data_IF_958792630652
#
_entry.id   IF_958792630652
#
_cell.length_a   1.000
_cell.length_b   1.000
_cell.length_c   1.000
_cell.angle_alpha   90.00
_cell.angle_beta   90.00
_cell.angle_gamma   90.00
#
_symmetry.space_group_name_H-M   'P 1'
#
loop_
_entity.id
_entity.type
_entity.pdbx_description
1 polymer ?
#
# COMPACT_ATOMS: atom_id res chain seq x y z
N UNK A 1 -5.04 21.17 4.66
CA UNK A 1 -5.10 20.68 3.25
C UNK A 1 -5.86 19.71 3.74
N UNK A 2 -7.23 19.45 2.07
CA UNK A 2 -8.23 18.71 1.85
C UNK A 2 -7.31 17.09 1.63
N UNK A 3 -7.86 15.92 2.16
CA UNK A 3 -7.55 14.92 1.55
C UNK A 3 -8.14 14.73 -0.02
N UNK A 4 -7.27 14.94 -0.99
CA UNK A 4 -8.16 14.77 -2.28
C UNK A 4 -7.54 13.27 -3.17
N UNK A 5 -6.06 12.81 -2.67
CA UNK A 5 -5.58 11.96 -3.69
C UNK A 5 -4.42 11.43 -2.53
N UNK A 6 -3.88 10.29 -3.11
CA UNK A 6 -2.88 9.70 -2.52
C UNK A 6 -1.41 10.78 -2.54
N UNK A 7 -1.63 11.42 -3.31
CA UNK A 7 -0.26 12.23 -3.16
C UNK A 7 -0.49 13.77 -2.17
N UNK A 8 -1.08 13.43 -1.44
CA UNK A 8 -2.07 13.97 -0.12
C UNK A 8 -1.13 13.17 0.93
N UNK A 9 -0.16 12.36 1.36
CA UNK A 9 0.33 11.64 2.13
C UNK A 9 1.62 11.80 1.52
N UNK A 10 2.54 11.78 3.10
CA UNK A 10 4.11 12.41 2.72
C UNK A 10 4.39 11.60 3.61
N UNK A 11 5.77 11.18 2.85
CA UNK A 11 6.69 9.78 3.49
C UNK A 11 7.39 10.45 5.13
N UNK A 12 7.23 9.59 6.14
CA UNK A 12 7.79 9.82 7.00
C UNK A 12 9.38 9.65 7.26
N UNK A 13 10.31 10.85 7.38
CA UNK A 13 11.20 10.83 6.64
C UNK A 13 12.50 9.63 7.30
N UNK A 14 12.76 9.43 8.45
CA UNK A 14 13.38 8.59 9.30
C UNK A 14 13.14 7.46 9.24
N UNK A 15 11.78 7.07 8.24
CA UNK A 15 11.53 5.52 8.21
C UNK A 15 12.48 5.24 7.11
N UNK A 16 13.33 3.72 6.53
CA UNK A 16 13.75 3.54 5.73
C UNK A 16 13.07 2.97 4.67
N UNK A 17 13.50 3.03 3.33
CA UNK A 17 12.00 2.67 2.33
C UNK A 17 12.86 1.27 1.81
N UNK A 18 11.56 0.07 2.29
CA UNK A 18 11.91 -1.01 1.76
C UNK A 18 11.83 -1.50 0.57
N UNK A 19 13.08 -1.36 -0.49
CA UNK A 19 12.66 -1.35 -2.01
C UNK A 19 13.18 -3.17 -1.90
N UNK A 20 12.20 -3.81 -3.07
CA UNK A 20 12.45 -4.62 -4.23
C UNK A 20 12.07 -4.67 -5.98
N UNK A 21 12.51 -5.71 -6.63
CA UNK A 21 12.40 -5.38 -7.80
C UNK A 21 12.46 -6.85 -8.28
N UNK A 22 11.77 -7.02 -9.56
CA UNK A 22 11.64 -7.93 -10.46
C UNK A 22 11.15 -7.70 -12.21
N UNK A 23 10.16 -9.14 -12.42
CA UNK A 23 9.92 -9.01 -13.17
C UNK A 23 8.58 -9.07 -13.88
N UNK A 24 7.83 -8.86 -14.75
CA UNK A 24 6.59 -9.36 -15.61
C UNK A 24 6.72 -10.42 -16.67
N UNK A 25 7.03 -11.35 -16.57
CA UNK A 25 7.20 -12.11 -17.70
C UNK A 25 6.13 -12.12 -18.28
N UNK A 26 6.79 -12.46 -19.94
CA UNK A 26 5.66 -12.37 -21.31
C UNK A 26 4.39 -12.57 -21.15
N UNK A 27 4.09 -13.58 -20.21
CA UNK A 27 2.90 -14.25 -20.16
C UNK A 27 1.86 -13.68 -19.21
N UNK A 28 2.50 -12.90 -18.51
CA UNK A 28 1.19 -11.71 -17.68
C UNK A 28 2.00 -12.15 -16.28
N UNK A 29 2.60 -12.59 -16.02
CA UNK A 29 3.15 -13.53 -14.96
C UNK A 29 3.83 -12.45 -13.85
N UNK A 30 4.00 -11.82 -12.77
CA UNK A 30 4.77 -11.57 -11.82
C UNK A 30 5.56 -12.14 -11.16
N UNK A 31 6.46 -11.53 -11.64
CA UNK A 31 8.08 -12.70 -11.09
C UNK A 31 8.67 -11.44 -10.27
N UNK A 32 7.95 -11.22 -8.63
CA UNK A 32 8.65 -10.35 -7.88
C UNK A 32 8.51 -10.52 -6.49
N UNK A 33 10.32 -10.96 -5.83
CA UNK A 33 9.99 -11.44 -4.64
C UNK A 33 9.72 -10.29 -3.67
N UNK A 34 8.39 -9.79 -3.40
CA UNK A 34 7.74 -9.07 -2.31
C UNK A 34 7.90 -9.60 -0.86
N UNK A 35 8.60 -10.53 -0.91
CA UNK A 35 8.92 -11.11 0.90
C UNK A 35 9.05 -9.83 1.82
N UNK A 36 9.80 -9.18 1.65
CA UNK A 36 10.61 -7.91 2.30
C UNK A 36 9.43 -6.93 2.38
N UNK A 37 8.45 -6.03 1.87
CA UNK A 37 7.16 -5.53 1.62
C UNK A 37 6.38 -6.21 2.45
N UNK A 38 5.95 -7.26 1.72
CA UNK A 38 4.71 -8.27 2.63
C UNK A 38 5.05 -8.38 4.13
N UNK A 39 6.41 -8.75 4.14
CA UNK A 39 6.51 -9.47 6.21
C UNK A 39 6.57 -7.78 6.49
N UNK A 40 6.56 -6.82 6.53
CA UNK A 40 6.49 -5.40 6.93
C UNK A 40 5.17 -5.51 6.84
N UNK A 41 4.23 -5.64 5.98
CA UNK A 41 2.80 -5.11 5.80
C UNK A 41 2.09 -6.21 7.23
N UNK A 42 2.70 -7.63 7.05
CA UNK A 42 2.19 -8.36 8.13
C UNK A 42 2.21 -8.34 9.36
N UNK A 43 3.77 -7.56 9.98
CA UNK A 43 3.82 -7.09 11.24
C UNK A 43 3.64 -5.63 11.48
N UNK A 44 2.52 -4.91 10.89
CA UNK A 44 2.07 -3.73 10.62
C UNK A 44 0.63 -4.39 11.05
N UNK A 45 -0.02 -5.34 10.35
CA UNK A 45 -1.38 -5.86 10.60
C UNK A 45 -0.89 -6.42 12.38
N UNK A 46 -0.31 -8.17 12.29
CA UNK A 46 -0.38 -8.21 13.98
C UNK A 46 -0.11 -7.02 15.09
N UNK A 47 0.58 -6.01 14.81
CA UNK A 47 0.82 -5.05 16.09
C UNK A 47 -0.60 -4.35 15.96
N UNK A 48 -1.82 -3.83 15.08
CA UNK A 48 -2.14 -3.12 15.26
C UNK A 48 -3.73 -3.60 14.83
N UNK A 49 -3.82 -4.46 14.45
CA UNK A 49 -5.02 -5.19 14.04
C UNK A 49 -5.46 -6.15 14.79
N UNK A 50 -6.60 -5.91 16.04
CA UNK A 50 -6.99 -6.75 16.76
C UNK A 50 -8.32 -7.73 15.87
N UNK A 51 -8.80 -7.60 14.96
CA UNK A 51 -9.86 -8.13 14.10
C UNK A 51 -9.33 -7.72 12.70
N UNK A 52 -10.00 -8.77 11.82
CA UNK A 52 -9.81 -8.59 9.78
C UNK A 52 -8.42 -8.31 9.66
N UNK A 53 -7.09 -8.30 9.85
CA UNK A 53 -5.84 -8.20 9.64
C UNK A 53 -5.66 -9.25 8.69
N UNK A 54 -6.56 -9.92 7.95
CA UNK A 54 -6.57 -10.98 6.77
C UNK A 54 -6.91 -9.92 5.70
N UNK A 55 -7.48 -8.48 5.92
CA UNK A 55 -7.62 -7.72 5.22
C UNK A 55 -6.73 -7.34 4.02
N UNK A 56 -5.36 -7.10 4.64
CA UNK A 56 -4.18 -7.09 3.92
C UNK A 56 -4.18 -7.47 2.89
N UNK A 57 -4.33 -9.49 2.58
CA UNK A 57 -4.39 -10.06 1.67
C UNK A 57 -5.32 -9.97 0.69
N UNK A 58 -6.68 -9.88 0.95
CA UNK A 58 -7.23 -9.14 -0.25
C UNK A 58 -7.59 -8.04 -0.58
N UNK A 59 -6.27 -6.95 -0.07
CA UNK A 59 -5.61 -5.98 -0.87
C UNK A 59 -4.49 -6.39 -1.59
N UNK A 60 -3.61 -6.91 -0.85
CA UNK A 60 -2.42 -7.06 -1.81
C UNK A 60 -2.89 -8.26 -3.24
N UNK A 61 -3.93 -9.03 -2.93
CA UNK A 61 -4.12 -10.10 -3.81
C UNK A 61 -5.18 -9.19 -4.90
N UNK A 62 -5.86 -8.02 -4.76
CA UNK A 62 -6.13 -7.07 -5.41
C UNK A 62 -5.33 -6.27 -6.59
N UNK A 63 -4.09 -5.85 -5.52
CA UNK A 63 -3.07 -5.04 -6.35
C UNK A 63 -2.13 -6.21 -7.42
N UNK A 64 -2.04 -7.16 -6.70
CA UNK A 64 -1.06 -7.98 -7.64
C UNK A 64 -2.35 -8.47 -8.89
N UNK A 65 -3.65 -8.85 -8.94
CA UNK A 65 -4.20 -8.76 -9.94
C UNK A 65 -4.27 -7.44 -11.34
N UNK A 66 -4.09 -6.20 -10.47
CA UNK A 66 -4.18 -5.23 -11.28
C UNK A 66 -2.97 -4.67 -12.11
N UNK A 67 -1.60 -5.26 -11.48
CA UNK A 67 -0.28 -5.45 -11.74
C UNK A 67 -0.32 -6.05 -12.95
N UNK A 68 -0.66 -7.57 -12.90
CA UNK A 68 -1.02 -8.17 -14.02
C UNK A 68 -1.69 -8.14 -15.48
N UNK A 69 -2.41 -7.50 -15.15
CA UNK A 69 -3.61 -6.43 -16.10
C UNK A 69 -3.40 -5.53 -17.24
N UNK A 70 -2.56 -4.66 -16.47
CA UNK A 70 -2.55 -3.32 -16.79
C UNK A 70 -0.78 -3.28 -17.20
N UNK A 71 0.09 -3.69 -16.51
CA UNK A 71 1.43 -3.77 -16.25
C UNK A 71 1.80 -2.28 -15.91
N UNK A 72 0.44 -1.89 -15.54
CA UNK A 72 1.33 0.34 -14.97
C UNK A 72 1.45 0.47 -13.93
N UNK A 73 2.72 1.70 -13.92
CA UNK A 73 2.90 2.03 -12.35
C UNK A 73 1.46 2.41 -11.57
N UNK A 74 1.63 2.21 -10.40
CA UNK A 74 0.16 2.55 -9.64
C UNK A 74 0.97 3.01 -8.52
N UNK A 75 0.04 3.44 -7.66
CA UNK A 75 0.94 3.74 -5.70
C UNK A 75 -0.66 3.10 -4.90
N UNK A 76 -0.19 2.33 -4.27
CA UNK A 76 -1.19 1.51 -2.81
C UNK A 76 -1.39 2.28 -1.65
N UNK A 77 -1.94 2.50 -0.80
CA UNK A 77 -2.04 2.95 0.06
C UNK A 77 -2.56 1.75 1.32
N UNK A 78 -2.03 1.32 2.34
CA UNK A 78 -2.74 0.23 3.50
C UNK A 78 -2.30 0.80 5.05
N UNK A 79 -4.05 1.40 5.10
CA UNK A 79 -4.32 1.77 6.90
C UNK A 79 -4.70 1.03 7.68
N UNK A 80 -3.53 0.74 8.34
CA UNK A 80 -4.21 -0.43 9.68
C UNK A 80 -4.86 0.13 10.62
N UNK A 81 -5.83 -0.17 10.97
CA UNK A 81 -6.49 0.14 12.40
C UNK A 81 -6.75 -1.07 13.65
N UNK A 82 -7.30 -0.53 14.18
CA UNK A 82 -7.78 -1.98 15.31
C UNK A 82 -8.68 -3.07 15.01
N UNK A 83 -9.57 -2.45 13.93
CA UNK A 83 -10.48 -3.37 12.90
C UNK A 83 -10.26 -3.91 11.68
N UNK A 84 -8.54 -3.88 11.46
CA UNK A 84 -8.71 -4.35 9.94
C UNK A 84 -7.83 -3.02 9.24
N UNK A 85 -7.62 -3.24 7.80
CA UNK A 85 -6.99 -2.73 6.92
C UNK A 85 -7.46 -2.36 6.07
N UNK A 86 -7.68 -1.16 5.70
CA UNK A 86 -8.11 -0.03 4.79
C UNK A 86 -7.15 0.45 3.60
N UNK A 87 -7.72 0.28 2.50
CA UNK A 87 -7.19 0.65 1.15
C UNK A 87 -7.20 2.05 0.77
N UNK A 88 -6.58 2.01 -0.24
CA UNK A 88 -6.75 3.86 -0.42
C UNK A 88 -7.72 4.60 -0.34
N UNK A 89 -8.64 4.30 -1.19
CA UNK A 89 -9.98 5.09 -1.49
C UNK A 89 -10.60 5.08 0.57
N UNK A 90 -10.89 3.55 1.07
CA UNK A 90 -11.68 4.13 2.51
C UNK A 90 -10.58 5.29 3.27
N UNK A 91 -9.19 4.77 2.90
CA UNK A 91 -8.66 6.08 3.79
C UNK A 91 -8.64 7.18 3.19
N UNK A 92 -9.27 8.18 2.04
CA UNK A 92 -9.37 9.06 1.18
C UNK A 92 -10.80 9.73 1.66
N UNK A 93 -11.80 8.80 1.34
CA UNK A 93 -13.24 9.32 2.10
C UNK A 93 -13.11 9.16 3.21
N UNK A 94 -12.75 8.49 4.03
CA UNK A 94 -12.40 8.73 5.79
C UNK A 94 -11.61 10.03 6.10
N UNK A 95 -10.73 10.86 5.67
CA UNK A 95 -10.41 12.01 5.82
C UNK A 95 -10.95 12.92 5.48
N UNK A 96 -11.62 12.61 4.08
CA UNK A 96 -12.61 13.52 3.41
C UNK A 96 -14.08 14.09 4.01
N UNK A 97 -14.43 13.03 4.96
CA UNK A 97 -15.58 12.25 6.10
C UNK A 97 -15.66 13.91 7.05
N UNK A 98 -16.92 14.87 7.42
CA UNK A 98 -16.95 15.61 8.09
C UNK A 98 -16.83 15.39 9.39
N UNK A 99 -16.05 15.80 10.45
CA UNK A 99 -17.04 15.43 12.02
C UNK A 99 -16.65 14.44 12.59
N UNK A 100 -15.05 13.58 12.26
CA UNK A 100 -14.17 12.82 12.64
C UNK A 100 -13.10 13.27 13.92
N UNK A 101 -12.54 12.75 15.10
CA UNK A 101 -11.29 12.68 15.32
C UNK A 101 -10.41 12.01 14.42
N UNK A 102 -9.85 12.29 12.96
CA UNK A 102 -9.32 11.62 12.27
C UNK A 102 -7.77 11.35 12.58
N UNK A 103 -7.12 11.86 14.02
CA UNK A 103 -5.99 11.57 13.99
C UNK A 103 -6.00 10.15 14.75
N UNK A 104 -6.77 9.67 15.11
CA UNK A 104 -6.28 8.10 15.99
C UNK A 104 -7.28 6.98 14.99
N UNK A 105 -7.84 6.93 14.37
CA UNK A 105 -8.11 5.48 13.58
C UNK A 105 -7.16 4.92 12.94
N UNK A 106 -6.14 5.50 11.99
CA UNK A 106 -5.00 4.53 11.54
C UNK A 106 -3.84 4.82 12.44
N UNK A 107 -3.36 3.66 13.02
CA UNK A 107 -2.08 3.64 14.18
C UNK A 107 -0.90 3.42 13.09
N UNK A 108 -0.85 2.98 11.78
CA UNK A 108 0.55 3.44 10.74
C UNK A 108 -0.66 3.57 9.38
N UNK A 109 -0.43 4.00 8.76
CA UNK A 109 -0.35 4.06 7.11
C UNK A 109 1.08 4.36 6.13
N UNK A 110 0.92 2.75 5.37
CA UNK A 110 2.05 2.50 4.45
C UNK A 110 1.51 2.83 3.04
N UNK A 111 2.72 3.46 2.64
CA UNK A 111 2.69 3.67 0.97
C UNK A 111 3.28 2.35 0.34
N UNK A 112 2.83 1.95 -1.16
CA UNK A 112 3.39 1.34 -1.81
C UNK A 112 3.58 1.72 -3.38
N UNK A 113 4.76 2.30 -3.66
CA UNK A 113 4.24 2.42 -5.01
C UNK A 113 5.32 1.41 -5.93
N UNK A 114 4.93 0.95 -6.94
CA UNK A 114 5.25 0.26 -7.94
C UNK A 114 5.18 1.13 -8.99
N UNK A 115 6.39 0.94 -9.58
CA UNK A 115 6.73 1.15 -10.55
C UNK A 115 7.19 0.32 -11.70
N UNK A 116 6.70 0.63 -13.11
CA UNK A 116 6.98 -0.52 -13.98
C UNK A 116 7.67 0.05 -15.06
N UNK A 117 8.41 -0.32 -16.06
CA UNK A 117 9.56 0.94 -16.67
C UNK A 117 8.60 0.31 -17.89
N UNK A 118 9.07 0.91 -19.36
CA UNK A 118 8.46 1.53 -20.48
C UNK A 118 8.13 0.10 -21.25
N UNK A 119 9.31 -0.53 -21.19
CA UNK A 119 8.91 -2.19 -22.03
C UNK A 119 8.39 -3.16 -21.22
N UNK A 120 7.33 -3.14 -19.80
CA UNK A 120 6.78 -3.20 -18.91
C UNK A 120 7.25 -4.58 -18.44
N UNK A 121 8.55 -4.50 -18.22
CA UNK A 121 9.28 -5.82 -18.23
C UNK A 121 9.59 -5.99 -16.68
N UNK A 122 10.36 -4.86 -16.22
CA UNK A 122 10.90 -5.29 -15.13
C UNK A 122 9.93 -3.73 -13.76
N UNK A 123 9.54 -4.66 -13.15
CA UNK A 123 9.01 -3.72 -11.55
C UNK A 123 9.57 -3.37 -10.49
N UNK A 124 9.57 -2.37 -10.39
CA UNK A 124 10.23 -1.94 -8.77
C UNK A 124 9.01 -1.67 -8.07
N UNK A 125 9.39 -1.73 -6.69
CA UNK A 125 8.06 -1.85 -5.68
C UNK A 125 9.01 -0.95 -4.05
N UNK A 126 8.51 0.27 -4.13
CA UNK A 126 8.51 1.13 -2.91
C UNK A 126 7.77 1.12 -2.03
N UNK A 127 8.30 0.84 -0.47
CA UNK A 127 7.07 0.56 0.91
C UNK A 127 7.62 1.63 1.49
N UNK A 128 7.05 2.34 2.21
CA UNK A 128 7.09 3.02 2.98
C UNK A 128 6.21 3.90 3.72
N UNK A 129 6.29 4.04 5.30
CA UNK A 129 5.42 4.45 6.23
C UNK A 129 4.99 6.29 5.83
N UNK A 130 4.29 6.48 5.54
CA UNK A 130 3.66 8.02 5.30
C UNK A 130 2.49 8.25 6.44
N UNK A 131 2.76 9.91 6.97
CA UNK A 131 1.58 10.46 7.07
C UNK A 131 0.75 11.52 6.85
N UNK A 132 -0.10 12.01 7.37
CA UNK A 132 -1.14 12.99 6.69
C UNK A 132 -0.37 14.97 6.34
#
# INVERSE_FOLDING_TARGET
MKVGNIDSFRKIIEQQTIMTAGQISDAGKVEINYSSPLTKLIQEAGRWCRYYASDLFLWWNSMLKALAADRGSASYLFGFRESGVDSADEIIRQYQSAGYLMGDRYRAIWRLDVEVNEDGRRVEMFLYEVHR
#
